data_IF_565041160574
#
_entry.id   IF_565041160574
#
_cell.length_a   1.000
_cell.length_b   1.000
_cell.length_c   1.000
_cell.angle_alpha   90.00
_cell.angle_beta   90.00
_cell.angle_gamma   90.00
#
_symmetry.space_group_name_H-M   'P 1'
#
loop_
_entity.id
_entity.type
_entity.pdbx_description
1 polymer ?
#
# COMPACT_ATOMS: atom_id res chain seq x y z
N UNK A 1 -12.24 -25.00 6.47
CA UNK A 1 -12.60 -25.19 5.11
C UNK A 1 -12.48 -23.70 4.03
N UNK A 2 -11.80 -22.95 4.42
CA UNK A 2 -12.20 -21.59 3.26
C UNK A 2 -11.35 -21.60 2.19
N UNK A 3 -10.55 -22.38 1.92
CA UNK A 3 -9.35 -22.72 0.57
C UNK A 3 -10.83 -23.30 0.05
N UNK A 4 -11.85 -24.29 0.46
CA UNK A 4 -13.05 -24.62 -0.54
C UNK A 4 -13.43 -23.75 -1.60
N UNK A 5 -13.44 -22.88 -1.23
CA UNK A 5 -13.99 -21.64 -2.18
C UNK A 5 -13.21 -21.34 -3.36
N UNK A 6 -12.05 -21.41 -3.62
CA UNK A 6 -11.24 -20.74 -4.50
C UNK A 6 -10.70 -21.90 -5.37
N UNK A 7 -10.95 -22.07 -6.61
CA UNK A 7 -10.34 -23.05 -7.74
C UNK A 7 -8.93 -22.80 -7.81
N UNK A 8 -8.09 -21.83 -7.63
CA UNK A 8 -7.16 -21.75 -7.70
C UNK A 8 -6.49 -20.54 -6.45
N UNK A 9 -4.85 -21.12 -6.76
CA UNK A 9 -4.05 -20.16 -5.60
C UNK A 9 -4.29 -18.63 -6.24
N UNK A 10 -4.66 -17.95 -7.50
CA UNK A 10 -4.44 -16.97 -8.31
C UNK A 10 -5.79 -16.24 -7.53
N UNK A 11 -6.69 -16.90 -7.70
CA UNK A 11 -8.24 -16.89 -7.21
C UNK A 11 -8.11 -16.23 -5.52
N UNK A 12 -7.64 -16.90 -4.87
CA UNK A 12 -7.32 -16.72 -3.61
C UNK A 12 -6.62 -15.55 -3.56
N UNK A 13 -5.40 -15.61 -4.15
CA UNK A 13 -4.87 -14.50 -3.46
C UNK A 13 -5.28 -12.86 -3.94
N UNK A 14 -5.87 -12.60 -5.30
CA UNK A 14 -6.43 -11.90 -5.87
C UNK A 14 -7.84 -11.33 -4.41
N UNK A 15 -8.71 -12.61 -4.59
CA UNK A 15 -9.48 -12.17 -3.28
C UNK A 15 -9.39 -11.71 -1.90
N UNK A 16 -8.08 -12.16 -1.50
CA UNK A 16 -7.26 -11.34 -0.38
C UNK A 16 -6.69 -10.01 -0.67
N UNK A 17 -6.70 -9.57 -1.71
CA UNK A 17 -5.79 -8.49 -1.95
C UNK A 17 -7.07 -7.32 -2.24
N UNK A 18 -8.22 -7.84 -2.77
CA UNK A 18 -9.32 -7.20 -2.53
C UNK A 18 -10.01 -6.77 -1.57
N UNK A 19 -10.32 -7.36 -0.47
CA UNK A 19 -10.64 -7.61 0.97
C UNK A 19 -9.78 -6.77 1.32
N UNK A 20 -8.34 -6.37 1.22
CA UNK A 20 -7.29 -5.91 2.36
C UNK A 20 -7.45 -4.07 1.29
N UNK A 21 -7.28 -4.25 0.07
CA UNK A 21 -7.64 -2.77 -0.40
C UNK A 21 -9.25 -2.09 -0.30
N UNK A 22 -9.94 -2.80 0.13
CA UNK A 22 -11.61 -2.42 0.49
C UNK A 22 -11.04 -2.10 2.22
N UNK A 23 -10.68 -2.39 2.74
CA UNK A 23 -10.69 -2.43 3.97
C UNK A 23 -9.31 -0.97 4.16
N UNK A 24 -8.39 -1.16 3.74
CA UNK A 24 -7.51 0.32 3.85
C UNK A 24 -8.55 1.32 3.01
N UNK A 25 -8.96 1.32 1.78
CA UNK A 25 -9.89 2.54 1.34
C UNK A 25 -10.72 3.19 2.39
N UNK A 26 -11.99 2.07 3.15
CA UNK A 26 -12.61 2.45 4.37
C UNK A 26 -11.86 3.58 5.39
N UNK A 27 -10.55 2.70 5.94
CA UNK A 27 -9.89 3.39 6.87
C UNK A 27 -9.34 5.15 6.75
N UNK A 28 -8.91 4.50 5.60
CA UNK A 28 -8.29 5.90 4.74
C UNK A 28 -9.25 7.02 4.80
N UNK A 29 -10.09 6.75 4.05
CA UNK A 29 -11.61 7.55 4.21
C UNK A 29 -12.39 8.02 5.57
N UNK A 30 -12.81 6.94 6.31
CA UNK A 30 -13.33 7.11 7.27
C UNK A 30 -12.22 8.83 8.36
N UNK A 31 -10.63 8.23 8.09
CA UNK A 31 -9.53 8.82 8.54
C UNK A 31 -9.64 10.55 8.08
N UNK A 32 -9.76 10.24 6.79
CA UNK A 32 -10.05 12.00 6.01
C UNK A 32 -10.85 12.77 6.08
N UNK A 33 -11.93 11.91 6.85
CA UNK A 33 -13.11 12.92 6.85
C UNK A 33 -13.66 13.68 8.04
N UNK A 34 -12.51 12.75 9.20
CA UNK A 34 -12.24 13.52 10.47
C UNK A 34 -11.29 14.88 10.46
N UNK A 35 -10.77 14.73 9.65
CA UNK A 35 -9.53 15.67 9.43
C UNK A 35 -10.59 17.28 8.77
N UNK A 36 -10.14 17.71 9.99
CA UNK A 36 -10.36 19.72 9.10
C UNK A 36 -9.81 20.36 9.16
N UNK A 37 -8.44 20.53 8.77
CA UNK A 37 -7.56 21.09 8.00
C UNK A 37 -6.63 20.24 6.66
N UNK A 38 -6.03 20.75 5.92
CA UNK A 38 -5.02 20.35 4.77
C UNK A 38 -4.39 19.47 5.74
N UNK A 39 -3.86 20.39 6.79
CA UNK A 39 -2.32 19.80 7.49
C UNK A 39 -2.47 18.43 8.23
N UNK A 40 -4.15 18.52 8.48
CA UNK A 40 -4.57 17.37 9.47
C UNK A 40 -4.42 16.40 8.55
N UNK A 41 -4.99 16.24 7.27
CA UNK A 41 -5.14 15.24 6.34
C UNK A 41 -3.77 14.60 5.72
N UNK A 42 -2.71 15.27 5.74
CA UNK A 42 -1.78 15.04 4.81
C UNK A 42 -0.55 14.46 6.36
N UNK A 43 -0.66 14.65 7.68
CA UNK A 43 -0.25 14.11 8.74
C UNK A 43 -0.87 12.70 8.86
N UNK A 44 -2.38 12.85 9.25
CA UNK A 44 -2.70 11.80 9.30
C UNK A 44 -2.53 10.56 8.01
N UNK A 45 -2.25 10.79 6.84
CA UNK A 45 -1.97 10.15 5.67
C UNK A 45 -0.14 9.83 6.19
N UNK A 46 0.19 10.18 6.46
CA UNK A 46 1.88 10.10 6.90
C UNK A 46 1.87 9.02 8.01
N UNK A 47 0.96 9.06 8.45
CA UNK A 47 0.84 8.03 10.01
C UNK A 47 0.35 6.90 9.74
N UNK A 48 -0.75 7.07 8.67
CA UNK A 48 -1.61 5.88 7.89
C UNK A 48 -0.44 5.08 7.53
N UNK A 49 0.63 5.80 6.74
CA UNK A 49 1.47 4.91 5.74
C UNK A 49 2.60 4.35 6.42
N UNK A 50 3.12 5.07 7.80
CA UNK A 50 3.88 4.49 8.57
C UNK A 50 3.42 3.14 9.28
N UNK A 51 2.39 3.50 9.95
CA UNK A 51 1.19 2.48 10.38
C UNK A 51 1.42 1.15 9.62
N UNK A 52 1.12 0.98 8.31
CA UNK A 52 0.93 0.00 7.72
C UNK A 52 2.22 -0.75 7.48
N UNK A 53 3.63 -0.87 8.87
CA UNK A 53 3.97 -1.35 8.88
C UNK A 53 4.30 -2.69 10.01
N UNK A 54 3.12 -2.57 10.51
CA UNK A 54 2.45 -3.31 11.75
C UNK A 54 1.78 -4.29 11.12
N UNK A 55 0.76 -4.30 9.53
CA UNK A 55 0.30 -5.16 8.96
C UNK A 55 1.67 -6.10 8.36
N UNK A 56 2.25 -6.86 9.14
CA UNK A 56 3.50 -7.91 8.48
C UNK A 56 2.45 -8.80 7.71
N UNK A 57 1.39 -9.40 7.89
CA UNK A 57 0.72 -10.18 7.56
C UNK A 57 0.27 -10.31 5.97
N UNK A 58 -0.21 -8.34 5.49
CA UNK A 58 -0.67 -7.94 4.42
C UNK A 58 0.82 -7.91 3.76
N UNK A 59 1.85 -7.59 4.37
CA UNK A 59 2.94 -6.86 3.44
C UNK A 59 3.32 -8.38 3.33
N UNK A 60 3.74 -9.65 4.16
CA UNK A 60 4.16 -10.89 3.35
C UNK A 60 3.11 -11.44 2.34
N UNK A 61 1.87 -10.97 2.31
CA UNK A 61 0.75 -11.60 1.67
C UNK A 61 0.93 -10.75 0.01
N UNK A 62 1.20 -9.72 0.11
CA UNK A 62 2.00 -8.99 -1.52
C UNK A 62 3.18 -9.59 -1.91
N UNK A 63 4.34 -9.73 -1.00
CA UNK A 63 5.56 -10.38 -1.30
C UNK A 63 5.27 -11.59 -2.12
N UNK A 64 4.30 -12.70 -1.46
CA UNK A 64 4.13 -14.31 -1.52
C UNK A 64 3.69 -13.81 -2.91
N UNK A 65 2.49 -13.16 -3.22
CA UNK A 65 1.52 -12.75 -4.72
C UNK A 65 2.31 -12.41 -5.96
N UNK A 66 3.64 -11.34 -5.09
CA UNK A 66 4.50 -11.17 -6.31
C UNK A 66 5.34 -11.83 -6.86
N UNK A 67 5.97 -12.82 -5.90
CA UNK A 67 7.14 -13.97 -6.17
C UNK A 67 6.22 -14.97 -6.75
N UNK A 68 4.58 -15.17 -6.73
CA UNK A 68 4.38 -16.74 -7.26
C UNK A 68 3.72 -15.85 -8.65
N UNK A 69 3.78 -14.54 -8.70
CA UNK A 69 3.33 -14.23 -10.33
C UNK A 69 4.40 -14.18 -11.28
N UNK A 70 5.97 -14.02 -10.29
CA UNK A 70 7.35 -13.81 -11.01
C UNK A 70 7.82 -15.61 -11.51
N UNK A 71 7.33 -16.20 -10.51
CA UNK A 71 7.45 -17.73 -10.68
C UNK A 71 6.76 -18.26 -11.49
N UNK A 72 5.90 -17.64 -12.14
CA UNK A 72 4.88 -18.56 -13.22
C UNK A 72 4.55 -17.06 -14.26
N UNK A 73 5.51 -16.92 -14.76
CA UNK A 73 6.06 -16.27 -15.95
C UNK A 73 4.91 -16.14 -17.15
N UNK A 74 3.57 -16.69 -17.58
CA UNK A 74 3.05 -17.35 -18.23
C UNK A 74 1.58 -16.56 -17.64
N UNK A 75 1.43 -16.29 -16.37
CA UNK A 75 0.16 -15.59 -15.94
C UNK A 75 1.16 -14.20 -15.00
N UNK A 76 1.96 -14.02 -15.20
CA UNK A 76 2.82 -12.61 -14.46
C UNK A 76 2.08 -11.37 -15.07
N UNK A 77 1.60 -11.49 -16.48
CA UNK A 77 1.07 -10.06 -17.06
C UNK A 77 -0.20 -10.66 -16.62
N UNK A 78 -1.59 -11.65 -16.69
CA UNK A 78 -2.67 -11.65 -16.64
C UNK A 78 -2.79 -11.23 -14.93
N UNK A 79 -1.91 -11.45 -13.79
CA UNK A 79 -1.89 -11.35 -12.43
C UNK A 79 -1.74 -9.89 -12.00
N UNK A 80 -0.47 -9.32 -12.88
CA UNK A 80 -0.02 -7.66 -12.49
C UNK A 80 -1.63 -6.77 -13.10
N UNK A 81 -2.22 -7.66 -13.99
CA UNK A 81 -3.70 -6.59 -14.31
C UNK A 81 -4.62 -6.76 -13.48
N UNK A 82 -4.62 -7.99 -13.23
CA UNK A 82 -5.83 -8.22 -12.04
C UNK A 82 -5.72 -7.56 -10.88
N UNK A 83 -4.40 -7.56 -9.89
CA UNK A 83 -4.03 -6.99 -9.30
C UNK A 83 -3.83 -5.21 -9.30
N UNK A 84 -3.81 -4.72 -10.39
CA UNK A 84 -3.48 -3.45 -11.35
C UNK A 84 -5.52 -2.77 -10.68
N UNK A 85 -6.01 -3.57 -11.19
CA UNK A 85 -7.88 -3.49 -11.16
C UNK A 85 -7.93 -3.54 -9.91
N UNK A 86 -8.06 -4.30 -9.06
CA UNK A 86 -8.04 -4.44 -7.77
C UNK A 86 -7.73 -3.30 -6.76
N UNK A 87 -6.14 -2.50 -6.91
CA UNK A 87 -5.78 -1.60 -6.43
C UNK A 87 -6.36 -0.12 -6.99
N UNK A 88 -7.64 -0.24 -8.08
CA UNK A 88 -8.18 1.12 -8.14
C UNK A 88 -9.64 0.95 -7.85
N UNK A 89 -10.04 -0.54 -6.64
CA UNK A 89 -11.48 -0.22 -5.77
C UNK A 89 -11.08 0.64 -4.47
N UNK A 90 -11.90 1.25 -4.55
CA UNK A 90 -12.21 2.33 -3.66
C UNK A 90 -11.30 3.66 -3.65
N UNK A 91 -10.70 3.81 -4.87
CA UNK A 91 -9.84 4.97 -5.10
C UNK A 91 -10.59 6.21 -5.45
N UNK A 92 -11.65 5.69 -5.60
CA UNK A 92 -12.61 7.55 -6.50
C UNK A 92 -13.25 8.21 -5.18
N UNK A 93 -13.63 7.51 -3.89
CA UNK A 93 -13.85 7.72 -2.62
C UNK A 93 -12.79 8.37 -2.22
N UNK A 94 -11.48 7.91 -2.04
CA UNK A 94 -10.47 8.51 -1.19
C UNK A 94 -9.61 9.79 -1.91
N UNK A 95 -9.19 9.58 -3.63
CA UNK A 95 -8.84 10.83 -3.92
C UNK A 95 -9.78 12.04 -4.18
N UNK A 96 -10.72 11.54 -4.01
CA UNK A 96 -11.77 12.79 -3.83
C UNK A 96 -11.51 13.93 -2.17
N UNK A 97 -11.00 13.20 -1.22
CA UNK A 97 -10.58 13.04 -0.21
C UNK A 97 -8.83 13.83 0.26
N UNK A 98 -8.41 13.57 -0.89
CA UNK A 98 -7.08 14.24 -0.76
C UNK A 98 -6.45 15.41 -0.38
N UNK A 99 -6.02 15.68 0.36
CA UNK A 99 -5.42 17.22 -0.04
C UNK A 99 -5.09 17.57 -1.61
N UNK A 100 -5.17 19.12 -1.37
CA UNK A 100 -5.32 19.63 -2.97
C UNK A 100 -3.71 19.83 -3.11
N UNK A 101 -2.75 20.40 -2.02
CA UNK A 101 -1.72 19.94 -1.94
C UNK A 101 -1.05 18.90 -2.61
N UNK A 102 -1.45 18.09 -2.45
CA UNK A 102 -1.04 16.20 -3.09
C UNK A 102 -1.82 16.29 -4.58
N UNK A 103 -2.23 17.10 -4.91
CA UNK A 103 -3.23 17.33 -6.75
C UNK A 103 -1.59 17.58 -7.66
N UNK A 104 -1.55 16.17 -7.99
CA UNK A 104 -0.22 16.84 -8.90
C UNK A 104 -0.64 15.92 -10.38
N UNK A 105 0.31 15.94 -11.60
CA UNK A 105 0.26 15.28 -12.98
C UNK A 105 0.34 13.54 -12.45
N UNK A 106 -0.68 13.17 -12.96
CA UNK A 106 -1.21 11.54 -12.58
C UNK A 106 0.29 10.53 -12.90
N UNK A 107 1.52 10.85 -13.82
CA UNK A 107 2.38 10.80 -13.97
C UNK A 107 3.36 10.54 -12.38
N UNK A 108 3.38 12.17 -12.42
CA UNK A 108 4.25 12.18 -11.10
C UNK A 108 3.33 11.30 -9.72
N UNK A 109 2.28 11.27 -9.12
CA UNK A 109 1.50 10.80 -8.40
C UNK A 109 1.99 9.20 -8.24
N UNK A 110 2.04 8.56 -9.40
CA UNK A 110 1.84 7.81 -9.94
C UNK A 110 3.76 6.67 -9.49
N UNK A 111 4.60 8.05 -9.71
CA UNK A 111 6.02 7.73 -9.70
C UNK A 111 6.15 7.40 -8.09
N UNK A 112 5.79 8.77 -7.34
CA UNK A 112 5.30 8.74 -5.74
C UNK A 112 5.17 7.10 -5.25
N UNK A 113 3.66 6.91 -5.73
CA UNK A 113 3.25 5.63 -5.08
C UNK A 113 3.63 4.41 -5.05
N UNK A 114 4.77 4.37 -6.35
CA UNK A 114 5.27 2.99 -6.33
C UNK A 114 7.05 3.12 -5.67
N UNK A 115 7.16 4.82 -5.66
CA UNK A 115 8.70 4.86 -4.50
C UNK A 115 8.04 4.57 -2.92
N UNK A 116 6.96 4.83 -2.75
CA UNK A 116 6.66 4.23 -0.81
C UNK A 116 6.05 2.98 -1.22
N UNK A 117 5.23 2.58 -1.98
CA UNK A 117 4.84 0.72 -2.09
C UNK A 117 6.25 -0.02 -1.76
N UNK A 118 7.49 0.39 -2.67
CA UNK A 118 8.57 -0.66 -2.87
C UNK A 118 9.06 -0.10 -1.50
N UNK A 119 9.26 0.94 -0.81
CA UNK A 119 9.51 1.31 0.67
C UNK A 119 8.84 0.49 1.28
N UNK A 120 7.62 0.74 1.57
CA UNK A 120 6.92 0.16 2.60
C UNK A 120 7.55 -1.40 2.17
N UNK A 121 7.46 -2.08 1.24
CA UNK A 121 7.40 -3.39 1.17
C UNK A 121 8.76 -4.24 1.26
N UNK A 122 10.26 -3.57 1.11
CA UNK A 122 11.05 -3.45 1.38
C UNK A 122 11.59 -3.40 3.08
N UNK A 123 11.57 -2.50 3.93
CA UNK A 123 11.25 -2.23 5.17
C UNK A 123 10.50 -3.48 6.02
N UNK A 124 9.29 -3.48 5.18
CA UNK A 124 8.30 -4.64 6.11
C UNK A 124 9.21 -6.12 6.29
N UNK A 125 9.66 -6.22 4.85
CA UNK A 125 10.80 -7.67 4.82
C UNK A 125 11.76 -7.57 5.35
N UNK A 126 12.63 -6.15 5.66
CA UNK A 126 13.67 -6.34 6.37
C UNK A 126 13.31 -6.43 7.62
N UNK A 127 12.86 -5.62 8.15
CA UNK A 127 12.37 -5.64 9.86
C UNK A 127 11.71 -6.69 10.19
N UNK A 128 11.06 -7.90 9.39
CA UNK A 128 10.79 -9.06 9.75
C UNK A 128 11.82 -10.06 9.67
N UNK A 129 12.73 -9.84 8.45
CA UNK A 129 13.87 -11.22 8.45
C UNK A 129 14.49 -10.58 9.62
N UNK A 130 15.28 -9.41 9.79
CA UNK A 130 16.27 -9.25 10.74
C UNK A 130 15.69 -7.90 11.71
N UNK A 131 15.19 -8.19 13.04
CA UNK A 131 14.65 -7.03 13.31
C UNK A 131 15.75 -6.38 14.25
N UNK A 132 16.70 -7.02 14.42
CA UNK A 132 18.37 -6.34 15.25
C UNK A 132 18.79 -5.80 14.13
N UNK A 133 18.82 -5.61 12.85
CA UNK A 133 19.45 -4.95 11.97
C UNK A 133 18.21 -3.17 11.45
N UNK A 134 17.44 -4.12 12.05
CA UNK A 134 16.32 -3.31 11.21
C UNK A 134 14.71 -3.24 11.66
N UNK A 135 14.90 -2.59 13.51
CA UNK A 135 13.56 -2.16 14.11
C UNK A 135 12.62 -1.54 13.74
N UNK A 136 11.68 -2.38 14.26
CA UNK A 136 10.07 -1.51 13.49
C UNK A 136 9.68 -0.05 13.49
N UNK A 137 10.38 0.49 14.96
CA UNK A 137 10.92 1.65 15.59
C UNK A 137 11.45 2.71 14.25
N UNK A 138 12.25 1.64 13.92
CA UNK A 138 13.50 2.34 12.98
C UNK A 138 12.90 2.43 11.54
N UNK A 139 12.24 1.47 10.87
CA UNK A 139 11.89 0.94 9.66
C UNK A 139 10.44 2.16 9.88
N UNK A 140 9.90 2.54 10.73
CA UNK A 140 8.77 3.61 11.09
C UNK A 140 9.22 4.75 10.88
N UNK A 141 10.04 5.40 11.01
CA UNK A 141 10.75 6.59 11.22
C UNK A 141 11.24 6.58 10.09
N UNK A 142 11.83 6.10 9.14
CA UNK A 142 11.89 6.10 7.52
C UNK A 142 10.80 5.88 7.24
N UNK A 143 9.78 5.47 7.40
CA UNK A 143 8.49 5.61 6.37
C UNK A 143 7.90 6.85 6.22
N UNK A 144 8.38 7.63 7.83
CA UNK A 144 7.64 8.69 7.69
C UNK A 144 8.53 9.78 6.88
N UNK A 145 9.55 9.64 7.18
CA UNK A 145 10.26 10.60 6.59
C UNK A 145 10.51 10.24 5.05
N UNK A 146 9.80 9.08 4.47
CA UNK A 146 10.00 9.13 2.82
C UNK A 146 8.55 9.65 2.71
N UNK A 147 8.05 9.89 3.41
CA UNK A 147 6.21 10.42 3.17
C UNK A 147 6.69 11.80 2.72
N UNK A 148 7.84 12.49 3.84
CA UNK A 148 8.06 13.54 4.04
C UNK A 148 8.58 14.53 2.64
N UNK A 149 9.66 13.38 2.25
CA UNK A 149 10.54 13.87 1.29
C UNK A 149 9.87 13.03 -0.42
N UNK A 150 8.85 12.58 -0.18
CA UNK A 150 7.97 11.96 -1.49
C UNK A 150 7.55 13.38 -1.95
N UNK A 151 6.85 14.13 -0.95
CA UNK A 151 5.52 15.69 -1.21
C UNK A 151 6.85 16.69 -1.09
N UNK A 152 8.11 16.72 -0.78
CA UNK A 152 8.92 17.86 -1.54
C UNK A 152 9.33 17.44 -2.95
N UNK A 153 9.39 16.36 -3.67
CA UNK A 153 9.30 16.43 -5.13
C UNK A 153 8.57 17.37 -6.05
N UNK A 154 7.29 18.05 -5.61
CA UNK A 154 6.18 18.63 -6.28
C UNK A 154 7.00 20.23 -6.49
N UNK A 155 7.67 20.63 -5.67
CA UNK A 155 8.41 21.98 -5.78
C UNK A 155 9.37 22.45 -6.45
#
# INVERSE_FOLDING_TARGET
AFYAHFNTNEELFLALIEQESTRHGKVVGAMLRKCKTEEERIGSLREYYASLLADKKWAILVIEFKLYALRHGNLRARLADAHRQVRTIGKPEVERLLPAALEQPAALREVKRITLEALLTGLSLESAYDPKRVSEDTAESILRQAFDMAQKFSA
#
